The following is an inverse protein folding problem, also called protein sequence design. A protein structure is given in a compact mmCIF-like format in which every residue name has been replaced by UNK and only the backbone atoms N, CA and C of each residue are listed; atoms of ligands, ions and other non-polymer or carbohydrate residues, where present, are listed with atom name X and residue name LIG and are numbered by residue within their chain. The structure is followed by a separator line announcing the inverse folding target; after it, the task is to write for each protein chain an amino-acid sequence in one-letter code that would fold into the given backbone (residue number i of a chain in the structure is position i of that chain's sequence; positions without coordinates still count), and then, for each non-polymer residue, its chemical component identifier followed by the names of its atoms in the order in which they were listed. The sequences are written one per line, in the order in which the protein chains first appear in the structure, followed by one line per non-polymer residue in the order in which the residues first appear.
data_IF_524335156284
#
_entry.id   IF_524335156284
#
_cell.length_a   1.000
_cell.length_b   1.000
_cell.length_c   1.000
_cell.angle_alpha   90.00
_cell.angle_beta   90.00
_cell.angle_gamma   90.00
#
_symmetry.space_group_name_H-M   'P 1'
#
loop_
_entity.id
_entity.type
_entity.pdbx_description
1 polymer ?
#
# COMPACT_ATOMS: atom_id res chain seq x y z
N UNK A 1 -37.79 9.34 -15.14
CA UNK A 1 -37.21 9.99 -13.94
C UNK A 1 -36.37 8.60 -13.54
N UNK A 2 -36.71 7.33 -13.10
CA UNK A 2 -36.61 6.13 -12.64
C UNK A 2 -35.11 5.77 -13.34
N UNK A 3 -35.67 5.50 -14.90
CA UNK A 3 -34.34 5.69 -15.23
C UNK A 3 -33.36 6.40 -15.79
N UNK A 4 -33.22 7.75 -15.45
CA UNK A 4 -32.43 8.25 -15.37
C UNK A 4 -31.18 7.82 -14.11
N UNK A 5 -31.77 7.47 -13.03
CA UNK A 5 -31.35 7.51 -11.71
C UNK A 5 -30.46 6.18 -11.83
N UNK A 6 -30.88 5.46 -12.55
CA UNK A 6 -30.48 4.24 -12.88
C UNK A 6 -29.23 3.69 -14.04
N UNK A 7 -29.80 4.81 -14.67
CA UNK A 7 -28.59 5.15 -15.50
C UNK A 7 -27.49 5.39 -15.20
N UNK A 8 -27.35 6.82 -13.99
CA UNK A 8 -26.62 7.18 -13.39
C UNK A 8 -25.59 6.10 -12.32
N UNK A 9 -26.47 5.47 -11.98
CA UNK A 9 -26.01 4.25 -11.31
C UNK A 9 -25.15 3.48 -11.91
N UNK A 10 -25.80 3.17 -12.90
CA UNK A 10 -24.86 2.01 -13.64
C UNK A 10 -23.78 2.44 -14.16
N UNK A 11 -23.14 3.85 -14.80
CA UNK A 11 -22.68 4.45 -15.29
C UNK A 11 -21.40 4.85 -14.20
N UNK A 12 -21.50 4.65 -12.95
CA UNK A 12 -20.79 5.24 -11.68
C UNK A 12 -20.09 3.91 -11.41
N UNK A 13 -21.09 2.37 -11.12
CA UNK A 13 -20.61 1.34 -10.68
C UNK A 13 -19.56 0.93 -12.30
N UNK A 14 -19.71 1.22 -13.50
CA UNK A 14 -18.85 1.06 -14.80
C UNK A 14 -17.58 1.89 -14.18
N UNK A 15 -17.87 2.86 -13.95
CA UNK A 15 -16.59 3.69 -13.67
C UNK A 15 -15.42 3.38 -12.54
N UNK A 16 -16.06 3.18 -11.21
CA UNK A 16 -15.34 2.92 -10.25
C UNK A 16 -14.10 2.04 -10.40
N UNK A 17 -13.81 1.05 -11.13
CA UNK A 17 -12.88 0.66 -10.95
C UNK A 17 -11.68 1.28 -11.95
N UNK A 18 -12.42 2.20 -13.16
CA UNK A 18 -11.16 3.20 -13.79
C UNK A 18 -10.99 4.61 -12.44
N UNK A 19 -11.93 4.69 -11.69
CA UNK A 19 -11.54 5.58 -10.46
C UNK A 19 -10.23 4.68 -9.45
N UNK A 20 -10.43 3.88 -9.19
CA UNK A 20 -9.45 3.20 -8.36
C UNK A 20 -7.61 3.48 -8.96
N UNK A 21 -7.72 3.12 -10.30
CA UNK A 21 -6.86 3.29 -11.17
C UNK A 21 -6.14 4.59 -11.34
N UNK A 22 -7.06 5.63 -11.49
CA UNK A 22 -6.43 7.04 -11.71
C UNK A 22 -6.00 7.08 -10.25
N UNK A 23 -6.89 6.96 -8.73
CA UNK A 23 -6.33 7.05 -7.45
C UNK A 23 -4.52 6.61 -7.33
N UNK A 24 -5.12 5.32 -7.90
CA UNK A 24 -3.22 4.73 -8.05
C UNK A 24 -2.33 5.33 -8.89
N UNK A 25 -2.84 6.19 -9.97
CA UNK A 25 -1.42 6.38 -10.73
C UNK A 25 -1.54 7.93 -9.99
N UNK A 26 -2.16 9.00 -9.54
CA UNK A 26 -1.90 10.22 -8.52
C UNK A 26 -1.13 10.03 -7.65
N UNK A 27 -1.34 8.92 -6.42
CA UNK A 27 -0.53 8.53 -5.58
C UNK A 27 0.67 8.37 -5.83
N UNK A 28 0.78 7.70 -7.04
CA UNK A 28 2.34 6.99 -7.55
C UNK A 28 2.90 8.45 -8.26
N UNK A 29 2.30 9.73 -8.93
CA UNK A 29 3.26 10.86 -9.26
C UNK A 29 3.41 11.64 -7.89
N UNK A 30 2.82 11.21 -6.98
CA UNK A 30 3.05 12.32 -5.60
C UNK A 30 4.77 11.53 -5.28
N UNK A 31 4.95 10.40 -5.32
CA UNK A 31 5.94 9.48 -4.61
C UNK A 31 7.05 9.14 -5.58
N UNK A 32 6.48 9.31 -7.12
CA UNK A 32 7.56 8.64 -7.94
C UNK A 32 9.32 8.85 -7.12
N UNK A 33 9.72 10.24 -6.81
CA UNK A 33 10.49 10.88 -6.80
C UNK A 33 11.41 9.95 -5.37
N UNK A 34 10.60 9.40 -4.82
CA UNK A 34 11.38 8.29 -3.85
C UNK A 34 11.63 7.13 -4.36
N UNK A 35 11.21 6.96 -5.15
CA UNK A 35 11.14 5.64 -5.43
C UNK A 35 12.55 5.19 -6.40
N UNK A 36 13.45 4.35 -6.85
CA UNK A 36 14.39 4.01 -7.32
C UNK A 36 14.38 3.00 -8.34
N UNK A 37 13.18 2.15 -8.51
CA UNK A 37 12.78 1.03 -9.36
C UNK A 37 12.99 2.20 -11.15
N UNK A 38 13.67 0.84 -11.56
CA UNK A 38 14.32 1.21 -13.05
C UNK A 38 12.75 1.44 -14.27
N UNK A 39 11.63 1.21 -13.57
CA UNK A 39 10.71 1.01 -14.54
C UNK A 39 9.80 2.34 -14.48
N UNK A 40 10.63 3.08 -13.38
CA UNK A 40 9.88 4.93 -12.87
C UNK A 40 9.54 5.81 -14.29
N UNK A 41 10.72 5.85 -14.73
CA UNK A 41 10.47 6.98 -15.81
C UNK A 41 10.21 6.32 -16.87
N UNK A 42 9.42 4.81 -17.15
CA UNK A 42 8.95 4.65 -18.75
C UNK A 42 7.36 3.80 -18.14
N UNK A 43 7.47 4.56 -17.05
CA UNK A 43 5.95 4.66 -16.74
C UNK A 43 4.50 5.62 -16.83
N UNK A 44 4.13 5.54 -17.48
CA UNK A 44 3.10 6.52 -18.45
C UNK A 44 1.38 6.86 -17.59
N UNK A 45 1.31 5.70 -17.27
CA UNK A 45 -0.28 5.35 -16.94
C UNK A 45 -0.46 4.28 -15.72
N UNK A 46 -1.45 4.12 -15.06
CA UNK A 46 -2.00 3.11 -14.02
C UNK A 46 -1.54 1.76 -14.34
N UNK A 47 -1.93 1.19 -16.06
CA UNK A 47 -1.48 0.14 -16.48
C UNK A 47 0.09 -0.74 -16.52
N UNK A 48 0.48 0.82 -16.62
CA UNK A 48 2.19 0.61 -17.19
C UNK A 48 2.61 0.33 -15.67
N UNK A 49 2.24 0.91 -14.24
CA UNK A 49 3.26 0.60 -13.19
C UNK A 49 2.48 -1.02 -12.55
N UNK A 50 1.61 -1.48 -12.71
CA UNK A 50 0.62 -2.78 -12.30
C UNK A 50 1.58 -3.51 -12.91
N UNK A 51 1.68 -3.74 -14.46
CA UNK A 51 2.62 -4.35 -15.55
C UNK A 51 3.81 -4.57 -15.23
N UNK A 52 4.02 -3.60 -14.88
CA UNK A 52 6.15 -3.51 -14.48
C UNK A 52 6.08 -4.03 -12.77
N UNK A 53 5.32 -3.86 -11.89
CA UNK A 53 5.14 -4.34 -10.76
C UNK A 53 5.08 -5.99 -10.86
N UNK A 54 3.71 -6.23 -11.09
CA UNK A 54 3.48 -7.67 -11.77
C UNK A 54 4.99 -8.27 -12.29
N UNK A 55 5.81 -7.94 -12.99
CA UNK A 55 7.08 -8.33 -13.83
C UNK A 55 7.48 -9.23 -12.86
N UNK A 56 7.76 -8.45 -11.58
CA UNK A 56 8.25 -9.05 -10.29
C UNK A 56 7.57 -8.92 -9.15
N UNK A 57 6.49 -9.44 -8.90
CA UNK A 57 5.72 -8.69 -7.94
C UNK A 57 6.52 -9.04 -5.81
N UNK A 58 7.24 -10.13 -6.10
CA UNK A 58 7.83 -10.23 -4.83
C UNK A 58 9.24 -9.17 -4.61
N UNK A 59 9.81 -8.88 -5.61
CA UNK A 59 11.15 -7.69 -5.70
C UNK A 59 10.10 -6.48 -5.37
N UNK A 60 9.46 -5.80 -6.33
CA UNK A 60 8.77 -4.31 -6.13
C UNK A 60 7.93 -4.53 -5.03
N UNK A 61 7.07 -5.37 -4.74
CA UNK A 61 6.25 -5.33 -3.33
C UNK A 61 7.29 -5.15 -1.94
N UNK A 62 8.41 -6.01 -1.92
CA UNK A 62 9.10 -6.06 -0.73
C UNK A 62 9.71 -4.66 -0.69
N UNK A 63 10.63 -4.29 -1.61
CA UNK A 63 10.94 -3.13 -2.15
C UNK A 63 10.29 -1.88 -1.71
N UNK A 64 9.02 -1.63 -2.04
CA UNK A 64 8.11 -0.51 -1.95
C UNK A 64 7.95 -0.57 -0.45
N UNK A 65 7.83 -1.89 0.18
CA UNK A 65 7.34 -1.78 1.65
C UNK A 65 8.05 -1.18 2.33
N UNK A 66 9.30 -1.42 2.16
CA UNK A 66 10.82 -1.05 2.49
C UNK A 66 10.98 0.77 2.58
N UNK A 67 10.73 1.19 1.55
CA UNK A 67 10.92 2.61 1.02
C UNK A 67 9.62 3.18 1.99
N UNK A 68 8.47 2.34 2.02
CA UNK A 68 7.29 3.14 2.93
C UNK A 68 7.66 2.86 4.05
N UNK A 69 8.44 1.90 4.67
CA UNK A 69 8.64 1.99 6.22
C UNK A 69 9.56 3.31 6.42
N UNK A 70 10.87 3.13 5.33
CA UNK A 70 12.16 4.06 5.79
C UNK A 70 11.52 5.14 5.95
N UNK A 71 10.34 5.66 5.07
CA UNK A 71 9.60 7.28 4.98
C UNK A 71 8.93 7.72 6.18
N UNK A 72 7.87 6.14 6.44
CA UNK A 72 7.06 6.55 7.66
C UNK A 72 7.99 6.74 9.06
N UNK A 73 9.82 6.08 9.12
CA UNK A 73 10.25 6.48 10.54
C UNK A 73 10.86 7.37 10.35
N UNK A 74 10.74 8.49 9.24
CA UNK A 74 11.39 9.65 9.23
C UNK A 74 10.55 10.64 9.65
N UNK A 75 10.73 11.22 10.36
CA UNK A 75 9.88 12.25 11.04
C UNK A 75 9.68 13.70 9.74
N UNK A 76 10.64 13.93 9.39
CA UNK A 76 10.90 15.15 8.49
C UNK A 76 10.10 14.37 6.93
N UNK A 77 9.78 13.79 6.88
CA UNK A 77 9.42 12.96 5.67
C UNK A 77 7.76 13.31 5.87
N UNK A 78 7.34 13.52 4.29
CA UNK A 78 5.76 13.64 4.12
C UNK A 78 5.47 13.12 3.77
N UNK A 79 6.16 11.95 2.81
CA UNK A 79 5.92 10.71 1.54
C UNK A 79 5.47 9.20 2.46
N UNK A 80 5.91 9.10 3.54
CA UNK A 80 5.89 7.37 4.06
C UNK A 80 4.26 7.31 3.90
N UNK A 81 3.03 7.96 4.16
CA UNK A 81 1.70 7.62 4.04
C UNK A 81 1.02 7.09 2.56
N UNK A 82 1.81 8.31 2.28
CA UNK A 82 1.46 8.17 0.50
C UNK A 82 2.27 7.04 0.09
N UNK A 83 3.29 6.55 0.15
CA UNK A 83 3.85 5.56 -0.13
C UNK A 83 3.09 4.34 0.57
N UNK A 84 2.54 4.06 1.85
CA UNK A 84 2.18 3.13 2.20
C UNK A 84 0.16 2.74 1.29
N UNK A 85 -0.12 4.08 0.80
CA UNK A 85 -1.29 3.86 0.46
C UNK A 85 -1.62 3.43 -0.73
N UNK A 86 0.01 3.74 -1.55
CA UNK A 86 0.24 3.05 -2.89
C UNK A 86 0.95 1.77 -3.05
N UNK A 87 1.32 1.22 -1.71
CA UNK A 87 1.23 -0.34 -1.67
C UNK A 87 -0.12 -0.73 -1.25
N UNK A 88 -0.56 -0.26 -0.40
CA UNK A 88 -2.25 -0.78 -0.59
C UNK A 88 -3.09 -0.82 -2.05
N UNK A 89 -2.77 0.02 -2.50
CA UNK A 89 -3.82 -0.12 -3.83
C UNK A 89 -2.54 -1.21 -4.71
N UNK A 90 -1.40 -1.24 -4.95
CA UNK A 90 -1.40 -1.95 -5.54
C UNK A 90 -1.49 -3.28 -5.05
N UNK A 91 -1.14 -3.66 -3.56
CA UNK A 91 -1.67 -5.56 -3.42
C UNK A 91 -2.78 -6.01 -4.04
N UNK A 92 -3.70 -4.62 -4.18
CA UNK A 92 -5.36 -4.91 -4.17
C UNK A 92 -5.26 -5.95 -5.79
N UNK A 93 -4.09 -5.46 -6.93
CA UNK A 93 -4.06 -6.45 -7.68
C UNK A 93 -2.95 -7.80 -8.14
N UNK A 94 -2.40 -8.31 -6.88
CA UNK A 94 -1.53 -8.93 -7.20
C UNK A 94 -2.78 -10.36 -6.87
N UNK A 95 -2.57 -11.28 -7.71
CA UNK A 95 -3.35 -12.43 -7.77
C UNK A 95 -2.74 -13.91 -7.43
N UNK A 96 -1.10 -13.73 -7.33
CA UNK A 96 -0.75 -14.68 -6.78
C UNK A 96 -0.73 -15.16 -5.49
N UNK A 97 -1.77 -16.32 -5.13
CA UNK A 97 -1.83 -17.25 -4.05
C UNK A 97 -0.77 -17.30 -2.98
N UNK A 98 0.42 -16.87 -3.44
CA UNK A 98 1.52 -16.81 -2.32
C UNK A 98 1.58 -15.67 -1.65
N UNK A 99 1.17 -14.69 -2.20
CA UNK A 99 0.77 -13.66 -1.65
C UNK A 99 -0.20 -13.15 -0.44
N UNK A 100 -0.31 -13.05 0.97
CA UNK A 100 -1.57 -12.97 1.55
C UNK A 100 -1.53 -11.77 2.78
N UNK A 101 -2.40 -11.07 2.75
CA UNK A 101 -2.71 -9.82 3.59
C UNK A 101 -2.38 -10.12 4.98
N UNK A 102 -1.61 -9.50 5.36
CA UNK A 102 -2.22 -9.74 7.20
C UNK A 102 -3.46 -9.12 7.30
N UNK A 103 -4.26 -9.67 8.67
CA UNK A 103 -5.19 -8.99 9.24
C UNK A 103 -4.66 -7.65 9.98
N UNK A 104 -5.80 -6.62 10.01
CA UNK A 104 -5.55 -5.69 10.80
C UNK A 104 -5.61 -6.12 12.08
N UNK A 105 -4.28 -5.72 13.03
CA UNK A 105 -4.70 -6.36 14.32
C UNK A 105 -5.33 -5.68 15.67
N UNK A 106 -5.76 -6.15 16.37
CA UNK A 106 -6.54 -5.58 17.45
C UNK A 106 -5.46 -5.07 18.57
N UNK A 107 -3.93 -5.58 18.73
CA UNK A 107 -3.11 -5.62 19.81
C UNK A 107 -1.67 -5.39 19.08
N UNK A 108 -0.88 -5.12 19.58
CA UNK A 108 0.76 -5.66 19.31
C UNK A 108 0.85 -6.68 19.57
N UNK A 109 1.36 -7.56 18.22
CA UNK A 109 1.73 -9.07 18.36
C UNK A 109 3.18 -9.35 17.64
N UNK A 110 3.42 -10.07 17.47
CA UNK A 110 4.65 -11.12 16.85
C UNK A 110 4.35 -10.51 15.36
N UNK A 111 2.91 -10.08 14.69
CA UNK A 111 3.09 -9.54 13.07
C UNK A 111 3.63 -8.15 13.02
N UNK A 112 3.35 -7.59 13.94
CA UNK A 112 3.62 -6.11 14.14
C UNK A 112 5.12 -5.71 14.30
N UNK A 113 5.45 -4.44 14.23
CA UNK A 113 6.48 -3.78 14.21
C UNK A 113 6.15 -2.30 14.32
N UNK A 114 7.16 -1.83 15.30
CA UNK A 114 6.64 -0.33 15.80
C UNK A 114 7.25 1.45 14.49
N UNK A 115 6.12 2.17 14.58
CA UNK A 115 6.36 3.17 13.40
C UNK A 115 8.04 3.57 14.08
N UNK A 116 7.89 4.14 15.09
CA UNK A 116 9.46 4.84 15.66
C UNK A 116 9.95 3.62 16.45
N UNK A 117 11.27 3.31 16.24
CA UNK A 117 12.11 2.49 17.25
C UNK A 117 12.38 2.61 18.92
N UNK A 118 12.07 3.79 19.61
CA UNK A 118 11.41 4.64 20.71
C UNK A 118 10.44 4.26 21.02
N UNK A 119 9.60 3.48 20.27
CA UNK A 119 8.04 3.52 20.82
C UNK A 119 7.69 2.17 21.56
N UNK A 120 7.32 2.13 22.85
CA UNK A 120 6.77 0.89 23.62
C UNK A 120 6.16 0.11 23.08
N UNK A 121 5.88 -0.87 22.67
CA UNK A 121 5.18 -2.01 22.19
C UNK A 121 3.99 -2.75 23.49
N UNK A 122 4.60 -1.80 24.72
CA UNK A 122 3.22 -2.84 25.54
C UNK A 122 2.34 -2.17 25.96
N UNK A 123 2.43 -0.44 25.62
CA UNK A 123 1.75 0.86 25.12
C UNK A 123 0.38 0.06 24.30
N UNK A 124 -1.10 1.18 24.74
CA UNK A 124 -1.56 0.54 24.09
C UNK A 124 -1.71 1.29 22.69
N UNK A 125 -1.66 0.45 21.33
CA UNK A 125 -1.84 1.04 19.59
C UNK A 125 -2.71 1.80 19.80
N UNK A 126 -2.19 2.71 18.81
CA UNK A 126 -3.17 4.28 18.46
C UNK A 126 -3.84 4.15 17.30
N UNK A 127 -2.95 3.20 16.02
CA UNK A 127 -3.34 3.16 14.74
C UNK A 127 -2.79 1.99 14.19
N UNK A 128 -2.77 1.53 12.92
CA UNK A 128 -2.31 0.47 12.19
C UNK A 128 -2.12 1.58 10.87
N UNK A 129 -0.73 1.61 10.66
CA UNK A 129 0.05 2.49 9.69
C UNK A 129 0.24 1.87 8.20
N UNK A 130 0.48 0.72 8.35
CA UNK A 130 0.83 0.04 7.35
C UNK A 130 0.51 -1.51 7.04
N UNK A 131 -0.32 -2.54 6.96
CA UNK A 131 -0.59 -3.74 6.70
C UNK A 131 0.72 -4.47 6.65
N UNK A 132 1.29 -5.60 7.21
CA UNK A 132 2.40 -6.72 6.53
C UNK A 132 1.40 -7.42 5.40
N UNK A 133 2.27 -8.37 5.07
CA UNK A 133 2.05 -9.57 4.51
C UNK A 133 2.39 -10.66 4.56
N UNK A 134 2.04 -11.60 4.36
CA UNK A 134 2.67 -12.83 4.10
C UNK A 134 3.12 -13.55 2.53
N UNK A 135 4.06 -14.11 2.41
CA UNK A 135 4.93 -14.45 1.04
C UNK A 135 4.80 -16.38 1.62
N UNK A 136 3.97 -17.31 0.93
CA UNK A 136 4.28 -18.53 1.09
C UNK A 136 4.31 -19.34 2.33
N UNK A 137 3.02 -18.33 2.96
CA UNK A 137 2.56 -18.66 4.58
C UNK A 137 3.16 -18.01 5.47
N UNK A 138 4.63 -17.86 5.17
CA UNK A 138 5.99 -16.73 6.35
C UNK A 138 5.88 -15.38 6.16
N UNK A 139 5.68 -14.37 7.41
CA UNK A 139 5.58 -13.40 7.46
C UNK A 139 6.69 -12.72 6.36
N UNK A 140 6.31 -11.92 5.35
CA UNK A 140 7.27 -11.55 4.37
C UNK A 140 7.64 -9.98 4.55
N UNK A 141 6.46 -9.14 5.50
CA UNK A 141 6.52 -8.03 5.81
C UNK A 141 5.51 -8.03 7.04
N UNK A 142 5.72 -7.11 8.12
CA UNK A 142 5.06 -6.88 9.52
C UNK A 142 4.63 -5.87 9.40
N UNK A 143 3.27 -5.71 10.31
CA UNK A 143 2.53 -4.48 10.16
C UNK A 143 2.91 -3.34 10.52
N UNK A 144 2.57 -2.08 9.75
CA UNK A 144 3.73 -1.31 11.29
C UNK A 144 2.49 -0.50 11.44
N UNK A 145 2.67 -0.31 13.12
CA UNK A 145 1.75 0.25 13.94
C UNK A 145 2.21 1.72 14.77
N UNK A 146 1.51 2.36 15.12
CA UNK A 146 1.72 3.65 16.00
C UNK A 146 1.22 3.20 17.63
N UNK A 147 2.28 3.29 18.30
CA UNK A 147 2.05 2.86 19.46
C UNK A 147 1.91 4.11 20.36
N UNK A 148 1.83 5.10 19.99
CA UNK A 148 1.99 6.35 20.54
C UNK A 148 3.59 7.41 20.95
N UNK A 149 3.60 8.08 21.71
CA UNK A 149 4.94 8.26 22.74
C UNK A 149 5.02 8.53 24.04
#
# INVERSE_FOLDING_TARGET
MIQANQEKENLEQKHAPYQKLEKLYEVFLEVKDRLNFNFVATTHSAMDLIASVLSDSKYYLENLYNKASQELSDKRSDKGEKLAELFDLLFEYIKDSKFERLKEPSAYDHSCKTLYPEQNSSQKMQRVVLRGYTYDKKIACHTIVDMGS
#
